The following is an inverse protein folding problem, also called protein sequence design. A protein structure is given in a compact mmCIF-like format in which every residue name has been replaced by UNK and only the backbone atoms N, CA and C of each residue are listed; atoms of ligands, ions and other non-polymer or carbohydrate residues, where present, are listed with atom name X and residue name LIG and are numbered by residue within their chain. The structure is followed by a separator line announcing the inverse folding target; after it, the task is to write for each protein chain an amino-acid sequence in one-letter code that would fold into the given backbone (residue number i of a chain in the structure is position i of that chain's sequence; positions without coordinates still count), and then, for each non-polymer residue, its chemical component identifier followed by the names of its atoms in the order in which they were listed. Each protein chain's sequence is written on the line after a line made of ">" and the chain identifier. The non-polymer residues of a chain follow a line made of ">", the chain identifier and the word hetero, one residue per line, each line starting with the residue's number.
data_IF_569741510530
#
_entry.id   IF_569741510530
#
_cell.length_a   1.000
_cell.length_b   1.000
_cell.length_c   1.000
_cell.angle_alpha   90.00
_cell.angle_beta   90.00
_cell.angle_gamma   90.00
#
_symmetry.space_group_name_H-M   'P 1'
#
loop_
_entity.id
_entity.type
_entity.pdbx_description
1 polymer ?
#
# COMPACT_ATOMS: atom_id res chain seq x y z
N UNK A 1 31.78 6.54 97.48
CA UNK A 1 31.71 7.71 97.05
C UNK A 1 31.98 7.60 96.19
N UNK A 2 30.68 7.51 94.89
CA UNK A 2 30.84 7.43 93.65
C UNK A 2 30.35 8.80 93.05
N UNK A 3 30.87 8.75 91.75
CA UNK A 3 30.34 10.19 90.94
C UNK A 3 29.52 9.48 89.74
N UNK A 4 28.23 10.33 89.71
CA UNK A 4 27.25 10.36 88.64
C UNK A 4 27.80 10.92 87.46
N UNK A 5 27.57 9.88 86.47
CA UNK A 5 27.88 10.14 84.58
C UNK A 5 26.74 10.87 84.19
N UNK A 6 26.42 12.22 83.95
CA UNK A 6 25.47 12.90 83.08
C UNK A 6 26.08 12.37 81.87
N UNK A 7 25.48 11.80 81.31
CA UNK A 7 25.14 11.43 79.67
C UNK A 7 24.46 12.71 79.20
N UNK A 8 25.05 13.57 78.40
CA UNK A 8 24.59 14.45 77.14
C UNK A 8 23.89 13.72 75.92
N UNK A 9 23.08 14.23 75.82
CA UNK A 9 22.19 13.77 74.74
C UNK A 9 22.59 14.92 73.36
N UNK A 10 23.15 14.45 72.16
CA UNK A 10 22.94 15.32 71.37
C UNK A 10 22.03 15.11 70.38
N UNK A 11 21.14 15.94 69.95
CA UNK A 11 20.09 15.73 68.89
C UNK A 11 20.89 16.68 67.61
N UNK A 12 21.31 15.12 66.66
CA UNK A 12 21.71 16.20 65.33
C UNK A 12 20.31 16.31 64.77
N UNK A 13 20.21 17.28 64.30
CA UNK A 13 19.15 18.25 63.25
C UNK A 13 19.76 17.73 61.82
N UNK A 14 18.98 16.74 61.58
CA UNK A 14 18.75 16.73 59.71
C UNK A 14 18.66 17.33 58.99
N UNK A 15 19.22 18.27 58.61
CA UNK A 15 18.83 19.38 57.51
C UNK A 15 18.26 18.75 56.13
N UNK A 16 17.45 19.07 56.07
CA UNK A 16 16.49 18.97 54.42
C UNK A 16 17.23 19.41 53.35
N UNK A 17 18.32 19.34 52.87
CA UNK A 17 18.78 20.27 51.63
C UNK A 17 17.58 19.80 50.59
N UNK A 18 17.06 20.90 49.82
CA UNK A 18 16.21 20.89 48.52
C UNK A 18 16.81 20.43 47.36
N UNK A 19 17.02 19.08 46.84
CA UNK A 19 17.51 18.70 46.17
C UNK A 19 17.39 19.50 44.46
N UNK A 20 18.01 20.17 44.29
CA UNK A 20 17.81 20.56 42.50
C UNK A 20 17.92 19.58 41.81
N UNK A 21 16.81 18.78 41.71
CA UNK A 21 16.44 17.74 40.69
C UNK A 21 16.66 18.82 39.20
N UNK A 22 17.96 18.11 38.44
CA UNK A 22 18.10 18.18 37.17
C UNK A 22 17.25 17.91 36.27
N UNK A 23 16.29 18.66 35.78
CA UNK A 23 15.00 17.93 34.73
C UNK A 23 16.09 18.15 33.85
N UNK A 24 16.87 16.90 33.42
CA UNK A 24 17.10 16.54 32.21
C UNK A 24 16.31 16.71 31.49
N UNK A 25 16.44 17.61 30.33
CA UNK A 25 16.37 18.00 29.31
C UNK A 25 15.23 17.01 28.63
N UNK A 26 13.80 17.16 28.07
CA UNK A 26 12.97 16.12 27.73
C UNK A 26 13.61 15.73 26.20
N UNK A 27 14.44 14.61 26.16
CA UNK A 27 14.63 13.71 24.94
C UNK A 27 13.91 14.24 23.73
N UNK A 28 13.19 14.71 23.02
CA UNK A 28 12.30 14.68 22.00
C UNK A 28 12.82 13.44 21.32
N UNK A 29 12.18 12.69 21.72
CA UNK A 29 11.78 11.28 20.80
C UNK A 29 11.40 11.62 19.75
N UNK A 30 12.81 11.18 18.73
CA UNK A 30 12.49 11.30 17.21
C UNK A 30 11.61 10.05 17.54
N UNK A 31 10.34 10.03 16.89
CA UNK A 31 9.36 8.75 16.58
C UNK A 31 10.17 8.44 15.44
N UNK A 32 11.30 7.70 14.90
CA UNK A 32 11.47 7.09 13.83
C UNK A 32 10.71 6.45 13.33
N UNK A 33 9.66 7.30 12.23
CA UNK A 33 9.13 6.68 10.94
C UNK A 33 9.41 4.86 10.81
N UNK A 34 9.22 4.14 12.39
CA UNK A 34 9.81 2.88 11.72
C UNK A 34 8.29 2.65 10.80
N UNK A 35 8.83 2.10 10.03
CA UNK A 35 7.86 1.27 8.46
C UNK A 35 7.77 -0.05 9.42
N UNK A 36 6.79 -0.56 9.35
CA UNK A 36 6.38 -1.64 9.78
C UNK A 36 6.81 -2.94 9.47
N UNK A 37 7.27 -3.80 9.76
CA UNK A 37 8.17 -5.11 8.91
C UNK A 37 7.55 -5.44 7.86
N UNK A 38 5.85 -5.77 8.02
CA UNK A 38 5.00 -5.85 7.11
C UNK A 38 4.71 -4.93 5.59
N UNK A 39 5.55 -3.64 5.65
CA UNK A 39 5.82 -3.23 4.34
C UNK A 39 6.87 -2.42 4.05
N UNK A 40 6.84 -2.52 2.77
CA UNK A 40 8.03 -2.83 1.95
C UNK A 40 8.74 -0.99 1.88
N UNK A 41 9.62 -0.86 1.85
CA UNK A 41 10.08 0.95 1.75
C UNK A 41 8.78 1.10 0.40
N UNK A 42 8.82 2.63 0.42
CA UNK A 42 8.00 3.55 -0.49
C UNK A 42 9.39 3.40 -1.43
N UNK A 43 8.70 2.97 -3.19
CA UNK A 43 8.98 3.66 -4.26
C UNK A 43 8.02 3.99 -5.06
N UNK A 44 8.36 4.91 -5.83
CA UNK A 44 7.29 5.79 -6.69
C UNK A 44 7.07 4.92 -7.98
N UNK A 45 7.55 4.20 -8.36
CA UNK A 45 7.30 2.50 -9.21
C UNK A 45 6.71 2.12 -8.72
N UNK A 46 5.33 2.21 -9.41
CA UNK A 46 4.52 1.31 -9.17
C UNK A 46 4.59 -0.62 -9.61
N UNK A 47 3.96 -1.27 -9.04
CA UNK A 47 3.84 -2.76 -9.74
C UNK A 47 4.16 -2.81 -11.14
N UNK A 48 4.17 -3.85 -12.05
CA UNK A 48 3.71 -3.71 -13.71
C UNK A 48 2.07 -4.01 -13.46
N UNK A 49 1.67 -3.26 -13.99
CA UNK A 49 0.02 -4.35 -14.70
C UNK A 49 -0.17 -5.54 -14.95
N UNK A 50 -1.05 -6.10 -13.92
CA UNK A 50 -1.29 -7.18 -14.29
C UNK A 50 -2.84 -7.40 -14.85
N UNK A 51 -2.77 -8.20 -15.82
CA UNK A 51 -4.21 -8.33 -16.92
C UNK A 51 -5.28 -8.70 -15.71
N UNK A 52 -6.22 -8.35 -15.80
CA UNK A 52 -7.77 -8.91 -15.12
C UNK A 52 -9.09 -9.52 -15.87
N UNK A 53 -10.10 -9.53 -15.36
CA UNK A 53 -11.78 -10.10 -15.89
C UNK A 53 -11.47 -8.76 -16.39
N UNK A 54 -12.71 -8.77 -17.47
CA UNK A 54 -12.56 -7.22 -18.61
C UNK A 54 -11.96 -6.34 -18.93
N UNK A 55 -10.37 -6.84 -18.92
CA UNK A 55 -9.36 -6.44 -19.92
C UNK A 55 -9.71 -6.52 -21.22
N UNK A 56 -9.45 -5.29 -22.17
CA UNK A 56 -9.55 -5.49 -23.68
C UNK A 56 -7.87 -5.82 -23.71
N UNK A 57 -7.77 -6.28 -24.62
CA UNK A 57 -6.10 -6.93 -25.46
C UNK A 57 -6.52 -6.68 -26.50
N UNK A 58 -5.12 -6.32 -27.30
CA UNK A 58 -5.12 -6.47 -28.94
C UNK A 58 -3.91 -7.31 -28.72
N UNK A 59 -4.11 -8.32 -29.45
CA UNK A 59 -2.73 -9.24 -29.61
C UNK A 59 -2.71 -9.25 -31.52
N UNK A 60 -1.27 -8.73 -31.36
CA UNK A 60 -0.76 -8.72 -32.71
C UNK A 60 0.56 -9.90 -33.63
N UNK A 61 0.32 -10.52 -34.47
CA UNK A 61 0.94 -11.46 -35.14
C UNK A 61 1.95 -10.18 -36.34
N UNK A 62 3.49 -10.83 -36.09
CA UNK A 62 3.91 -9.91 -36.45
C UNK A 62 4.20 -10.21 -38.22
N UNK A 63 3.87 -11.23 -38.27
CA UNK A 63 4.55 -12.41 -39.70
C UNK A 63 3.53 -12.52 -40.37
N UNK A 64 1.46 -12.40 -39.99
CA UNK A 64 0.65 -12.85 -40.04
C UNK A 64 -0.42 -11.45 -39.59
N UNK A 65 -0.08 -10.34 -40.09
CA UNK A 65 -1.35 -9.48 -39.58
C UNK A 65 -2.71 -9.30 -39.39
N UNK A 66 -3.27 -10.60 -40.72
CA UNK A 66 -4.47 -11.28 -40.72
C UNK A 66 -4.98 -11.48 -39.33
N UNK A 67 -4.19 -12.50 -38.50
CA UNK A 67 -4.72 -12.73 -37.28
C UNK A 67 -4.57 -12.12 -36.31
N UNK A 68 -4.26 -10.66 -36.58
CA UNK A 68 -4.28 -9.52 -35.59
C UNK A 68 -5.85 -9.48 -35.07
N UNK A 69 -5.85 -9.79 -33.38
CA UNK A 69 -7.07 -9.73 -33.25
C UNK A 69 -7.47 -8.97 -31.57
N UNK A 70 -8.38 -8.17 -31.05
CA UNK A 70 -8.77 -7.83 -29.85
C UNK A 70 -9.64 -8.96 -29.23
N UNK A 71 -9.25 -8.92 -27.57
CA UNK A 71 -10.37 -10.15 -26.60
C UNK A 71 -10.68 -9.39 -25.50
N UNK A 72 -11.52 -9.83 -25.30
CA UNK A 72 -11.56 -9.21 -23.86
C UNK A 72 -11.22 -10.62 -22.93
N UNK A 73 -10.75 -10.30 -21.94
CA UNK A 73 -10.36 -11.33 -20.33
C UNK A 73 -12.13 -11.67 -20.37
N UNK A 74 -12.24 -12.97 -20.08
CA UNK A 74 -13.15 -13.40 -19.73
C UNK A 74 -13.40 -13.27 -18.43
N UNK A 75 -14.72 -14.04 -17.49
CA UNK A 75 -14.60 -13.90 -16.20
C UNK A 75 -13.87 -14.53 -15.62
N UNK A 76 -13.55 -15.91 -16.07
CA UNK A 76 -12.35 -17.41 -15.95
C UNK A 76 -11.02 -17.01 -15.99
N UNK A 77 -10.84 -15.47 -16.20
CA UNK A 77 -9.43 -14.94 -16.43
C UNK A 77 -8.54 -15.53 -17.67
N UNK A 78 -9.71 -16.45 -18.78
CA UNK A 78 -9.05 -16.73 -19.99
C UNK A 78 -8.89 -15.37 -21.33
N UNK A 79 -8.36 -15.50 -22.61
CA UNK A 79 -8.91 -15.09 -23.55
C UNK A 79 -9.01 -16.36 -24.61
N UNK A 80 -9.81 -15.54 -25.31
CA UNK A 80 -10.24 -16.78 -26.64
C UNK A 80 -9.93 -16.29 -28.12
N UNK A 81 -8.80 -16.49 -28.65
CA UNK A 81 -8.14 -16.14 -29.95
C UNK A 81 -8.42 -17.28 -31.05
N UNK A 82 -8.58 -16.92 -31.90
CA UNK A 82 -8.59 -17.69 -33.09
C UNK A 82 -7.45 -18.63 -33.16
N UNK A 83 -6.08 -18.60 -33.39
CA UNK A 83 -5.15 -19.16 -33.52
C UNK A 83 -4.82 -19.71 -32.57
N UNK A 84 -4.27 -19.17 -31.11
CA UNK A 84 -3.78 -20.26 -30.06
C UNK A 84 -5.27 -20.48 -28.86
N UNK A 85 -6.32 -20.67 -29.52
CA UNK A 85 -7.29 -20.94 -29.12
C UNK A 85 -7.42 -19.79 -27.45
N UNK A 86 -7.67 -21.00 -26.42
CA UNK A 86 -8.21 -20.70 -25.29
C UNK A 86 -6.55 -20.44 -24.50
N UNK A 87 -6.28 -18.89 -23.94
CA UNK A 87 -4.91 -18.73 -23.16
C UNK A 87 -5.61 -18.30 -21.95
N UNK A 88 -5.18 -18.37 -20.70
CA UNK A 88 -5.06 -17.87 -19.72
C UNK A 88 -3.97 -17.02 -19.77
N UNK A 89 -5.03 -15.30 -19.42
CA UNK A 89 -4.49 -13.60 -19.08
C UNK A 89 -4.82 -13.23 -17.72
N UNK A 90 -4.99 -13.65 -16.78
CA UNK A 90 -5.67 -13.02 -15.53
C UNK A 90 -4.08 -13.27 -14.87
N UNK A 91 -3.50 -12.37 -14.25
CA UNK A 91 -2.48 -11.82 -13.03
C UNK A 91 -1.08 -12.19 -14.37
N UNK A 92 -1.20 -12.04 -15.45
CA UNK A 92 -0.11 -11.75 -16.65
C UNK A 92 0.44 -10.63 -16.81
N UNK A 93 1.36 -10.21 -17.46
CA UNK A 93 1.80 -9.08 -17.81
C UNK A 93 1.74 -9.24 -19.23
N UNK A 94 1.31 -7.92 -19.84
CA UNK A 94 0.99 -7.88 -21.46
C UNK A 94 2.30 -9.16 -21.93
N UNK A 95 3.51 -8.88 -21.67
CA UNK A 95 4.70 -9.23 -21.94
C UNK A 95 4.89 -11.18 -22.35
N UNK A 96 4.12 -11.46 -20.65
CA UNK A 96 3.79 -12.90 -20.52
C UNK A 96 2.59 -13.60 -20.93
N UNK A 97 1.61 -12.36 -21.02
CA UNK A 97 0.63 -12.71 -22.29
C UNK A 97 0.94 -13.23 -23.81
N UNK A 98 1.72 -12.14 -24.24
CA UNK A 98 2.18 -12.28 -25.21
C UNK A 98 3.08 -13.76 -26.10
N UNK A 99 3.74 -14.35 -24.56
CA UNK A 99 5.24 -15.56 -24.56
C UNK A 99 3.86 -16.41 -24.87
N UNK A 100 2.78 -16.07 -24.00
CA UNK A 100 1.86 -17.92 -23.66
C UNK A 100 1.28 -18.08 -24.85
N UNK A 101 0.81 -17.00 -25.58
CA UNK A 101 0.08 -16.73 -26.80
C UNK A 101 1.01 -16.80 -28.09
N UNK A 102 2.36 -16.61 -27.68
CA UNK A 102 2.54 -17.46 -29.16
C UNK A 102 2.96 -18.62 -29.24
N UNK A 103 3.37 -19.39 -26.94
CA UNK A 103 3.28 -21.09 -27.02
C UNK A 103 2.31 -21.60 -27.85
N UNK A 104 0.99 -21.06 -27.51
CA UNK A 104 -0.08 -21.80 -27.82
C UNK A 104 -0.05 -21.75 -29.50
N UNK A 105 -0.08 -20.30 -30.35
CA UNK A 105 -0.07 -20.44 -31.61
C UNK A 105 0.61 -21.60 -32.50
N UNK A 106 1.78 -22.25 -31.65
CA UNK A 106 2.84 -22.59 -32.49
C UNK A 106 1.77 -23.90 -33.17
N UNK A 107 1.23 -24.33 -32.70
CA UNK A 107 0.32 -25.41 -33.52
C UNK A 107 -0.12 -25.65 -34.51
N UNK A 108 -0.66 -24.20 -34.71
CA UNK A 108 -1.42 -23.64 -36.24
C UNK A 108 -0.21 -22.64 -37.40
N UNK A 109 0.71 -22.32 -36.55
CA UNK A 109 1.87 -21.44 -37.11
C UNK A 109 3.57 -21.12 -37.09
N UNK A 110 3.95 -21.55 -38.03
CA UNK A 110 5.39 -22.02 -37.92
C UNK A 110 6.16 -20.59 -37.57
N UNK A 111 6.72 -20.70 -36.45
CA UNK A 111 7.40 -19.43 -35.65
C UNK A 111 6.31 -18.27 -35.33
N UNK A 112 5.73 -18.11 -34.87
CA UNK A 112 4.51 -17.05 -34.86
C UNK A 112 5.69 -15.95 -33.38
N UNK A 113 5.43 -14.17 -34.24
CA UNK A 113 6.18 -13.18 -33.37
C UNK A 113 4.99 -12.73 -32.67
N UNK A 114 4.57 -12.81 -31.55
CA UNK A 114 3.64 -12.23 -31.08
C UNK A 114 3.61 -10.71 -29.74
N UNK A 115 2.96 -10.28 -30.18
CA UNK A 115 2.80 -8.62 -29.11
C UNK A 115 1.09 -8.45 -28.59
N UNK A 116 1.50 -8.14 -27.09
CA UNK A 116 -0.19 -8.16 -26.52
C UNK A 116 0.19 -6.71 -26.26
N UNK A 117 -0.54 -5.90 -26.17
CA UNK A 117 -0.91 -4.37 -25.55
C UNK A 117 -1.91 -4.27 -24.76
N UNK A 118 -2.44 -3.50 -24.13
CA UNK A 118 -3.81 -3.24 -23.03
C UNK A 118 -4.04 -2.63 -23.89
N UNK A 119 -5.66 -2.56 -24.42
CA UNK A 119 -6.59 -1.61 -25.12
C UNK A 119 -7.41 -0.78 -24.48
N UNK A 120 -8.02 -1.42 -23.46
CA UNK A 120 -9.16 -0.79 -22.11
C UNK A 120 -8.70 -1.57 -20.78
N UNK A 121 -8.45 -0.85 -19.85
CA UNK A 121 -8.48 -1.54 -18.55
C UNK A 121 -9.57 -1.90 -18.50
N UNK A 122 -10.34 -2.38 -18.04
CA UNK A 122 -11.59 -3.15 -17.53
C UNK A 122 -11.78 -3.11 -16.10
N UNK A 123 -10.66 -3.03 -14.70
CA UNK A 123 -10.76 -2.99 -13.74
C UNK A 123 -9.69 -1.52 -12.83
N UNK A 124 -9.72 -0.89 -13.93
CA UNK A 124 -8.67 0.28 -13.03
C UNK A 124 -9.62 1.13 -12.31
N UNK A 125 -9.71 0.44 -10.86
CA UNK A 125 -9.77 0.75 -9.80
C UNK A 125 -8.82 1.76 -8.51
N UNK A 126 -9.23 2.54 -8.06
CA UNK A 126 -8.77 3.25 -6.46
C UNK A 126 -9.98 3.00 -5.74
N UNK A 127 -9.52 3.12 -4.42
CA UNK A 127 -9.99 3.01 -3.12
C UNK A 127 -10.12 3.79 -2.09
N UNK A 128 -11.23 4.66 -1.70
CA UNK A 128 -11.17 5.83 -0.79
C UNK A 128 -12.02 5.30 -0.08
N UNK A 129 -11.26 5.22 1.42
CA UNK A 129 -11.33 5.20 2.35
C UNK A 129 -11.41 6.47 3.54
N UNK A 130 -12.26 6.00 5.17
CA UNK A 130 -12.25 7.24 5.97
C UNK A 130 -13.07 8.06 5.80
N UNK A 131 -12.34 9.15 6.46
CA UNK A 131 -13.07 10.72 6.54
C UNK A 131 -13.46 11.42 5.45
N UNK A 132 -14.17 10.61 4.54
CA UNK A 132 -14.68 11.34 3.38
C UNK A 132 -15.82 11.35 3.21
N UNK A 133 -16.29 12.15 2.44
CA UNK A 133 -17.52 12.09 2.34
C UNK A 133 -18.70 10.86 1.84
N UNK A 134 -18.37 10.59 0.40
CA UNK A 134 -18.31 9.20 -0.31
C UNK A 134 -17.24 8.61 -0.10
N UNK A 135 -17.08 7.43 1.13
CA UNK A 135 -15.92 6.32 0.65
C UNK A 135 -16.54 5.05 -0.37
N UNK A 136 -15.85 5.12 -1.50
CA UNK A 136 -16.00 3.81 -2.12
C UNK A 136 -14.67 3.54 -2.82
N UNK A 137 -14.99 2.69 -3.94
CA UNK A 137 -13.78 2.57 -5.35
C UNK A 137 -14.34 3.82 -6.71
N UNK A 138 -13.34 4.00 -7.48
CA UNK A 138 -12.99 5.40 -8.30
C UNK A 138 -13.03 4.18 -9.38
N UNK A 139 -13.29 4.50 -10.79
CA UNK A 139 -12.49 4.10 -11.91
C UNK A 139 -11.24 5.16 -12.00
N UNK A 140 -10.58 4.95 -12.31
CA UNK A 140 -8.90 5.72 -12.41
C UNK A 140 -8.74 5.77 -13.52
N UNK A 141 -8.95 6.58 -14.43
CA UNK A 141 -8.74 7.12 -16.07
C UNK A 141 -8.03 7.83 -16.19
N UNK A 142 -7.07 7.70 -17.22
CA UNK A 142 -5.78 8.57 -17.36
C UNK A 142 -4.92 8.63 -15.87
N UNK A 143 -4.29 9.84 -15.90
CA UNK A 143 -3.11 10.15 -15.05
C UNK A 143 -4.23 11.19 -13.90
N UNK A 144 -4.19 10.69 -13.16
CA UNK A 144 -5.01 11.40 -11.52
C UNK A 144 -4.21 11.40 -10.35
N UNK A 145 -3.99 12.32 -9.49
CA UNK A 145 -3.39 12.55 -8.66
C UNK A 145 -4.55 12.15 -7.18
N UNK A 146 -3.93 12.18 -6.26
CA UNK A 146 -4.24 12.01 -4.92
C UNK A 146 -5.32 12.94 -4.32
N UNK A 147 -5.25 14.54 -4.75
CA UNK A 147 -6.19 15.52 -4.46
C UNK A 147 -6.89 15.79 -5.47
N UNK A 148 -6.46 14.69 -6.94
CA UNK A 148 -7.89 15.01 -7.27
C UNK A 148 -8.98 13.35 -7.22
N UNK A 149 -8.61 12.79 -6.53
CA UNK A 149 -9.49 11.39 -5.88
C UNK A 149 -10.24 11.99 -4.67
N UNK A 150 -9.39 12.41 -3.96
CA UNK A 150 -10.17 13.08 -2.40
C UNK A 150 -11.62 14.11 -2.90
N UNK A 151 -11.08 14.98 -4.18
CA UNK A 151 -12.36 15.45 -4.77
C UNK A 151 -13.41 15.06 -5.49
N UNK A 152 -12.99 13.66 -6.18
CA UNK A 152 -13.89 13.17 -6.54
C UNK A 152 -14.66 12.23 -5.53
N UNK A 153 -14.07 11.90 -4.43
CA UNK A 153 -15.05 11.34 -3.28
C UNK A 153 -15.93 12.45 -2.29
N UNK A 154 -15.79 13.84 -2.78
CA UNK A 154 -16.81 14.99 -2.41
C UNK A 154 -16.36 15.38 -1.49
N UNK A 155 -15.14 15.46 -1.32
CA UNK A 155 -14.24 16.14 -0.50
C UNK A 155 -14.27 15.38 1.15
N UNK A 156 -13.52 15.89 1.57
CA UNK A 156 -13.60 15.35 3.27
C UNK A 156 -14.92 15.56 4.03
N UNK A 157 -15.35 14.92 5.25
CA UNK A 157 -16.02 15.16 6.28
C UNK A 157 -15.38 16.24 7.19
N UNK A 158 -16.08 16.72 7.97
CA UNK A 158 -16.03 17.58 8.67
C UNK A 158 -14.48 17.11 9.95
N UNK A 159 -14.90 15.97 10.38
CA UNK A 159 -13.20 15.49 11.07
C UNK A 159 -12.20 15.11 10.33
N UNK A 160 -11.85 14.99 8.89
CA UNK A 160 -10.73 14.58 7.92
C UNK A 160 -9.91 15.45 8.17
N UNK A 161 -8.66 14.49 7.95
CA UNK A 161 -6.95 15.18 8.45
C UNK A 161 -7.04 14.91 6.95
N UNK A 162 -6.28 16.33 6.60
CA UNK A 162 -6.12 16.27 5.07
C UNK A 162 -4.26 16.42 5.14
N UNK A 163 -3.29 16.19 6.44
CA UNK A 163 -2.37 16.35 6.80
C UNK A 163 -1.73 14.80 7.11
N UNK A 164 -2.21 13.91 6.78
CA UNK A 164 -1.71 12.72 6.99
C UNK A 164 -2.66 11.80 6.16
N UNK A 165 -3.12 12.06 4.83
CA UNK A 165 -3.71 11.09 4.22
C UNK A 165 -2.55 9.71 4.09
N UNK A 166 -3.11 8.52 4.20
CA UNK A 166 -2.06 7.33 3.81
C UNK A 166 -2.67 6.78 2.70
N UNK A 167 -1.66 6.54 1.87
CA UNK A 167 -1.96 6.20 0.42
C UNK A 167 -1.07 4.86 0.75
N UNK A 168 -1.70 3.48 0.09
CA UNK A 168 -1.28 2.16 0.28
C UNK A 168 -1.07 1.42 -1.29
N UNK A 169 0.04 1.35 -1.67
CA UNK A 169 0.11 0.62 -3.16
C UNK A 169 0.90 -0.85 -2.68
N UNK A 170 0.21 -1.57 -3.78
CA UNK A 170 1.52 -2.69 -4.17
C UNK A 170 3.25 -2.16 -4.93
N UNK A 171 3.98 -2.80 -4.02
CA UNK A 171 5.31 -2.63 -4.56
C UNK A 171 5.12 -3.35 -5.94
N UNK A 172 6.85 -3.11 -6.70
CA UNK A 172 7.09 -4.71 -7.52
C UNK A 172 6.76 -5.79 -7.26
N UNK A 173 6.91 -6.01 -5.87
CA UNK A 173 7.11 -7.61 -5.41
C UNK A 173 6.16 -8.20 -5.12
N UNK A 174 5.06 -7.07 -5.34
CA UNK A 174 3.78 -7.12 -5.03
C UNK A 174 3.05 -7.49 -2.95
N UNK A 175 4.31 -6.90 -2.77
CA UNK A 175 3.75 -6.84 -1.63
C UNK A 175 3.64 -5.18 -1.36
N UNK A 176 2.63 -4.77 0.29
CA UNK A 176 2.30 -4.05 0.38
C UNK A 176 3.58 -2.43 0.78
N UNK A 177 3.19 -1.53 0.09
CA UNK A 177 4.00 0.08 0.30
C UNK A 177 2.94 0.94 1.04
N UNK A 178 3.09 1.69 1.78
CA UNK A 178 2.67 2.84 2.67
C UNK A 178 3.57 3.80 2.64
N UNK A 179 2.61 5.10 2.32
CA UNK A 179 3.20 6.35 2.31
C UNK A 179 2.07 7.26 3.03
N UNK A 180 2.48 8.33 3.76
CA UNK A 180 2.04 9.31 4.13
C UNK A 180 1.86 10.35 3.39
N UNK A 181 0.89 11.85 3.29
CA UNK A 181 0.90 12.69 2.33
C UNK A 181 0.22 13.78 2.69
N UNK A 182 0.74 14.57 2.83
CA UNK A 182 0.32 16.22 3.77
C UNK A 182 -0.02 16.60 2.18
N UNK A 183 -1.68 16.38 2.21
CA UNK A 183 -2.20 16.77 1.06
C UNK A 183 -2.95 18.56 1.30
N UNK A 184 -2.52 18.55 2.43
CA UNK A 184 -3.11 20.54 2.81
C UNK A 184 -1.72 21.48 2.46
N UNK A 185 -0.18 20.67 2.86
CA UNK A 185 0.44 21.17 2.33
C UNK A 185 0.69 21.58 0.97
N UNK A 186 0.10 20.60 0.10
CA UNK A 186 -0.28 20.70 -1.49
C UNK A 186 -1.37 21.74 -2.01
N UNK A 187 -2.14 21.55 -1.09
CA UNK A 187 -3.78 22.59 -1.45
C UNK A 187 -3.02 24.20 -1.24
N UNK A 188 -2.07 24.45 -0.21
CA UNK A 188 -1.75 25.79 0.50
C UNK A 188 -0.36 25.98 -0.65
N UNK A 189 0.25 25.00 -1.33
CA UNK A 189 1.42 25.24 -2.29
C UNK A 189 2.47 25.34 -1.71
N UNK A 190 2.59 24.92 -0.33
CA UNK A 190 3.84 24.73 0.32
C UNK A 190 4.70 23.32 0.03
N UNK A 191 4.29 22.48 -0.46
CA UNK A 191 4.51 21.15 -1.19
C UNK A 191 4.10 20.86 -1.99
N UNK A 192 5.18 20.89 -3.63
CA UNK A 192 4.10 20.49 -4.69
C UNK A 192 4.29 19.10 -5.22
N UNK A 193 5.09 18.30 -4.34
CA UNK A 193 5.20 16.71 -4.38
C UNK A 193 4.26 15.97 -3.72
N UNK A 194 3.44 16.74 -3.15
CA UNK A 194 2.52 16.19 -2.24
C UNK A 194 1.61 15.65 -3.33
N UNK A 195 0.96 15.98 -4.31
CA UNK A 195 -0.10 15.57 -5.20
C UNK A 195 0.43 13.75 -5.81
N UNK A 196 0.52 12.78 -5.27
CA UNK A 196 1.15 11.54 -5.89
C UNK A 196 0.31 11.15 -6.74
N UNK A 197 0.64 10.49 -7.81
CA UNK A 197 0.10 10.09 -9.19
C UNK A 197 -0.40 8.51 -8.65
N UNK A 198 -1.88 8.32 -8.61
CA UNK A 198 -2.21 7.39 -8.25
C UNK A 198 -2.02 6.24 -9.95
N UNK A 199 -2.13 4.49 -9.39
CA UNK A 199 -1.59 3.44 -9.59
C UNK A 199 -2.99 2.84 -9.66
N UNK A 200 -3.43 1.76 -10.57
CA UNK A 200 -4.69 0.64 -10.17
C UNK A 200 -4.49 0.23 -9.13
N UNK A 201 -5.54 -0.13 -8.15
CA UNK A 201 -5.21 -0.92 -7.06
C UNK A 201 -4.86 0.28 -5.77
N UNK A 202 -4.47 1.35 -6.13
CA UNK A 202 -4.15 2.24 -4.73
C UNK A 202 -5.18 2.08 -3.81
N UNK A 203 -4.98 2.33 -2.47
CA UNK A 203 -6.39 2.66 -1.75
C UNK A 203 -5.89 3.81 -0.68
N UNK A 204 -6.57 4.40 -1.08
CA UNK A 204 -6.06 5.85 -0.16
C UNK A 204 -7.06 6.10 0.72
N UNK A 205 -6.80 6.02 2.20
CA UNK A 205 -7.23 6.87 3.49
C UNK A 205 -7.41 7.61 4.35
N UNK A 206 -8.52 8.44 4.40
CA UNK A 206 -8.38 10.03 5.17
C UNK A 206 -8.86 10.06 6.91
N UNK A 207 -7.70 9.74 7.73
CA UNK A 207 -8.22 10.17 9.13
C UNK A 207 -8.85 10.73 9.84
N UNK A 208 -9.62 10.44 10.48
CA UNK A 208 -10.41 11.32 11.66
C UNK A 208 -9.45 12.63 12.83
N UNK A 209 -8.17 11.46 13.13
CA UNK A 209 -7.01 12.20 14.03
C UNK A 209 -5.76 12.04 13.81
N UNK A 210 -4.92 12.41 14.05
CA UNK A 210 -3.20 12.09 13.81
C UNK A 210 -2.90 11.05 14.44
N UNK A 211 -2.10 10.50 13.44
CA UNK A 211 -1.62 8.63 13.46
C UNK A 211 -0.26 8.83 14.28
N UNK A 212 -0.33 8.38 15.47
CA UNK A 212 0.70 8.66 15.66
C UNK A 212 1.97 7.01 15.58
N UNK A 213 1.01 6.38 15.09
CA UNK A 213 1.96 5.08 14.53
C UNK A 213 0.80 4.20 13.11
N UNK A 214 0.98 4.66 12.01
CA UNK A 214 0.82 4.32 11.21
C UNK A 214 0.55 3.28 10.98
N UNK A 215 1.30 2.33 11.08
CA UNK A 215 1.89 0.58 11.16
C UNK A 215 0.51 0.12 11.96
N UNK A 216 0.16 0.77 13.28
CA UNK A 216 -0.61 -0.27 14.36
C UNK A 216 -2.14 0.11 13.73
N UNK A 217 -2.36 1.25 13.28
CA UNK A 217 -2.97 1.65 12.85
C UNK A 217 -3.72 1.22 11.67
N UNK A 218 -2.77 0.94 10.81
CA UNK A 218 -3.13 -0.03 10.03
C UNK A 218 -3.69 -1.19 9.94
N UNK A 219 -2.88 -2.13 11.19
CA UNK A 219 -3.85 -3.25 11.54
C UNK A 219 -5.12 -3.41 11.75
N UNK A 220 -5.29 -2.34 12.54
CA UNK A 220 -6.72 -2.15 13.49
C UNK A 220 -7.59 -1.94 12.65
N UNK A 221 -7.40 -0.25 11.65
CA UNK A 221 -8.23 0.06 10.78
C UNK A 221 -8.87 -0.70 9.37
N UNK A 222 -7.62 -0.71 8.76
CA UNK A 222 -7.34 -1.46 7.59
C UNK A 222 -8.19 -2.73 7.44
N UNK A 223 -7.23 -3.66 8.48
CA UNK A 223 -7.97 -5.19 8.53
C UNK A 223 -8.99 -5.44 8.65
N UNK A 224 -9.94 -3.97 9.00
CA UNK A 224 -11.74 -4.68 9.75
C UNK A 224 -12.22 -4.01 8.53
N UNK A 225 -11.66 -3.21 7.42
CA UNK A 225 -12.58 -2.75 6.39
C UNK A 225 -12.37 -2.89 5.38
N UNK A 226 -11.13 -3.82 4.91
CA UNK A 226 -11.06 -4.13 4.23
C UNK A 226 -10.95 -5.53 3.99
N UNK A 227 -11.62 -6.56 2.67
CA UNK A 227 -11.85 -7.93 2.76
C UNK A 227 -10.88 -8.64 2.33
N UNK A 228 -9.72 -7.75 1.99
CA UNK A 228 -8.51 -7.73 1.26
C UNK A 228 -7.53 -8.88 2.95
N UNK A 229 -7.47 -8.79 3.64
CA UNK A 229 -6.83 -9.82 4.49
C UNK A 229 -6.62 -11.16 4.58
N UNK A 230 -7.31 -11.38 4.05
CA UNK A 230 -7.48 -13.02 3.96
C UNK A 230 -6.39 -13.59 3.40
N UNK A 231 -5.99 -12.43 1.80
CA UNK A 231 -5.01 -13.17 0.95
C UNK A 231 -3.62 -12.73 1.86
N UNK A 232 -3.30 -11.87 3.05
CA UNK A 232 -1.98 -11.83 3.20
C UNK A 232 -1.27 -12.80 4.36
N UNK A 233 -2.34 -13.52 5.18
CA UNK A 233 -2.18 -14.41 6.25
C UNK A 233 -1.44 -15.93 5.96
N UNK A 234 -1.45 -16.22 4.89
CA UNK A 234 -0.60 -17.63 4.63
C UNK A 234 0.54 -17.90 4.30
N UNK A 235 1.74 -16.88 4.50
CA UNK A 235 2.62 -16.91 4.47
C UNK A 235 3.60 -16.48 5.88
N UNK A 236 3.50 -17.01 6.79
CA UNK A 236 4.27 -16.91 7.89
C UNK A 236 3.89 -18.44 9.03
N UNK A 237 3.93 -19.63 8.34
CA UNK A 237 3.91 -20.45 9.57
C UNK A 237 4.51 -21.43 8.79
N UNK A 238 5.51 -21.37 8.19
CA UNK A 238 6.56 -22.83 7.86
C UNK A 238 8.14 -22.49 7.94
N UNK A 239 8.59 -22.55 8.80
CA UNK A 239 9.94 -22.67 9.43
C UNK A 239 10.26 -23.20 11.04
N UNK A 240 9.53 -23.59 11.85
CA UNK A 240 10.68 -24.05 13.04
C UNK A 240 10.33 -25.63 12.91
N UNK A 241 11.53 -26.08 12.52
CA UNK A 241 11.83 -27.55 12.23
C UNK A 241 12.21 -28.09 14.15
N UNK A 242 11.24 -28.35 14.76
CA UNK A 242 11.87 -29.11 15.51
C UNK A 242 13.22 -29.60 16.76
N UNK A 243 12.59 -29.18 17.96
CA UNK A 243 13.21 -30.06 18.59
C UNK A 243 12.65 -30.66 19.47
N UNK A 244 13.30 -32.20 19.20
CA UNK A 244 12.89 -33.46 19.78
C UNK A 244 14.22 -33.39 20.63
N UNK A 245 13.70 -33.62 22.34
CA UNK A 245 14.62 -34.36 22.69
C UNK A 245 13.88 -34.18 24.18
#
# INVERSE_FOLDING_TARGET
>A
MRPILLGSLLLSLAACAPGTGNFTTTQSIRVEERTPERFEAWTDKPAPYRLGPNDRVKVQYLLTPEMNETSLIAPDGTISLRVASRVEAEGLTTDELAKSVEAASRRVLTNPIVTAGLEEAGASMVYVGGSVRKAGAYPLTGRRGLAELVTMAGGLDETGRMDQVVLIRRSPNDKPMLRTVDLQAFMSGKDITGDVPLAPGDIVFVPRSRIAEVGLWVEQAINRILPFSRSFSYAINQNNPGNLN
#
